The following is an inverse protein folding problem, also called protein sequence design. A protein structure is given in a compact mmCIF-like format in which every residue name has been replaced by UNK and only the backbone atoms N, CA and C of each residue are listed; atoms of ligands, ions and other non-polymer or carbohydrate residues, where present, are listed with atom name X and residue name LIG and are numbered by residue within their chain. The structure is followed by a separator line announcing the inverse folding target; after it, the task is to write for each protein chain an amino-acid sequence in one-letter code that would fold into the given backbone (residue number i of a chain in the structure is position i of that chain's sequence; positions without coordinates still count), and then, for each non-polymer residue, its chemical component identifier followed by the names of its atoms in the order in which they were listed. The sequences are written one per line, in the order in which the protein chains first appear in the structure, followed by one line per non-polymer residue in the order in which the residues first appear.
data_IF_099643910848
#
_entry.id   IF_099643910848
#
_cell.length_a   1.000
_cell.length_b   1.000
_cell.length_c   1.000
_cell.angle_alpha   90.00
_cell.angle_beta   90.00
_cell.angle_gamma   90.00
#
_symmetry.space_group_name_H-M   'P 1'
#
loop_
_entity.id
_entity.type
_entity.pdbx_description
1 polymer ?
#
# COMPACT_ATOMS: atom_id res chain seq x y z
N UNK A 1 -2.92 -18.53 -28.99
CA UNK A 1 -4.32 -17.69 -29.02
C UNK A 1 -4.08 -15.96 -28.83
N UNK A 2 -2.54 -15.49 -28.79
CA UNK A 2 -2.17 -14.41 -28.76
C UNK A 2 -2.79 -13.12 -30.14
N UNK A 3 -2.29 -13.84 -31.25
CA UNK A 3 -2.52 -13.22 -32.56
C UNK A 3 -4.27 -12.80 -33.09
N UNK A 4 -5.11 -13.43 -32.83
CA UNK A 4 -6.27 -12.56 -32.90
C UNK A 4 -6.59 -11.67 -31.52
N UNK A 5 -6.37 -11.60 -30.67
CA UNK A 5 -6.70 -10.82 -29.41
C UNK A 5 -5.39 -9.21 -29.84
N UNK A 6 -4.67 -9.28 -30.31
CA UNK A 6 -3.65 -8.47 -31.12
C UNK A 6 -4.37 -7.91 -32.13
N UNK A 7 -4.35 -8.63 -32.85
CA UNK A 7 -5.18 -7.99 -34.35
C UNK A 7 -6.34 -7.11 -34.18
N UNK A 8 -7.38 -7.81 -32.82
CA UNK A 8 -8.55 -6.92 -32.59
C UNK A 8 -7.79 -5.60 -31.70
N UNK A 9 -7.09 -5.96 -30.64
CA UNK A 9 -6.97 -4.84 -30.48
C UNK A 9 -6.42 -3.35 -31.42
N UNK A 10 -5.34 -3.71 -32.39
CA UNK A 10 -4.99 -3.08 -33.55
C UNK A 10 -5.87 -2.17 -34.25
N UNK A 11 -7.09 -3.26 -34.78
CA UNK A 11 -8.30 -2.83 -34.84
C UNK A 11 -9.26 -1.42 -33.91
N UNK A 12 -9.57 -1.89 -32.53
CA UNK A 12 -9.43 -1.01 -32.40
C UNK A 12 -9.05 0.30 -31.89
N UNK A 13 -7.66 0.05 -31.78
CA UNK A 13 -6.77 1.62 -31.73
C UNK A 13 -6.65 2.36 -32.97
N UNK A 14 -6.92 1.91 -34.41
CA UNK A 14 -7.20 2.65 -35.30
C UNK A 14 -8.69 3.33 -35.22
N UNK A 15 -9.76 2.56 -34.71
CA UNK A 15 -11.24 3.14 -34.61
C UNK A 15 -11.27 4.00 -33.68
N UNK A 16 -10.32 3.85 -32.65
CA UNK A 16 -10.11 4.92 -31.82
C UNK A 16 -9.75 6.30 -32.15
N UNK A 17 -8.49 6.09 -32.94
CA UNK A 17 -8.16 7.56 -33.57
C UNK A 17 -9.06 8.33 -34.48
N UNK A 18 -9.79 7.14 -35.19
CA UNK A 18 -10.87 7.96 -35.83
C UNK A 18 -11.97 8.43 -35.34
N UNK A 19 -12.54 8.22 -34.13
CA UNK A 19 -13.74 8.16 -33.10
C UNK A 19 -12.78 9.61 -32.32
N UNK A 20 -11.42 9.74 -31.95
CA UNK A 20 -10.90 10.99 -31.52
C UNK A 20 -10.94 12.42 -32.37
N UNK A 21 -10.84 12.31 -33.89
CA UNK A 21 -10.52 13.34 -34.58
C UNK A 21 -11.32 14.37 -34.62
N UNK A 22 -10.58 15.24 -34.13
CA UNK A 22 -11.52 16.85 -33.85
C UNK A 22 -12.45 16.80 -32.85
N UNK A 23 -12.60 15.79 -31.62
CA UNK A 23 -13.33 15.71 -30.63
C UNK A 23 -12.41 15.93 -29.09
N UNK A 24 -13.06 16.71 -28.54
CA UNK A 24 -12.50 16.82 -26.89
C UNK A 24 -12.93 16.25 -25.99
N UNK A 25 -12.05 16.27 -25.15
CA UNK A 25 -12.60 14.78 -23.98
C UNK A 25 -14.01 14.88 -23.07
N UNK A 26 -14.55 16.13 -23.29
CA UNK A 26 -15.79 16.09 -22.79
C UNK A 26 -16.87 15.67 -23.72
N UNK A 27 -16.55 15.72 -25.27
CA UNK A 27 -17.45 15.50 -26.31
C UNK A 27 -17.54 13.80 -25.76
N UNK A 28 -16.08 13.42 -25.57
CA UNK A 28 -16.23 11.71 -26.17
C UNK A 28 -16.68 11.11 -24.29
N UNK A 29 -16.55 11.86 -23.36
CA UNK A 29 -17.08 11.45 -22.09
C UNK A 29 -18.45 11.57 -22.23
N UNK A 30 -19.03 12.37 -22.79
CA UNK A 30 -20.61 12.61 -23.17
C UNK A 30 -21.42 11.23 -23.86
N UNK A 31 -20.85 11.27 -25.28
CA UNK A 31 -21.09 10.19 -25.71
C UNK A 31 -21.02 8.79 -25.51
N UNK A 32 -19.63 8.85 -24.79
CA UNK A 32 -19.40 7.10 -24.01
C UNK A 32 -20.55 6.52 -22.71
N UNK A 33 -21.05 8.04 -22.32
CA UNK A 33 -22.04 8.08 -21.10
C UNK A 33 -23.58 7.21 -21.73
N UNK A 34 -23.76 8.04 -22.92
CA UNK A 34 -25.02 7.87 -23.81
C UNK A 34 -24.99 6.88 -24.35
N UNK A 35 -24.05 6.57 -24.78
CA UNK A 35 -23.92 5.24 -25.58
C UNK A 35 -24.56 4.00 -25.14
N UNK A 36 -25.67 3.02 -25.32
CA UNK A 36 -26.04 1.67 -25.19
C UNK A 36 -25.38 0.51 -25.65
N UNK A 37 -24.16 1.39 -26.96
CA UNK A 37 -23.75 -0.04 -28.02
C UNK A 37 -22.75 -0.87 -27.17
N UNK A 38 -22.31 -2.38 -26.88
CA UNK A 38 -21.12 -2.62 -26.72
C UNK A 38 -20.09 -2.46 -27.84
N UNK A 39 -20.27 -2.80 -28.55
CA UNK A 39 -18.89 -2.31 -29.69
C UNK A 39 -18.28 -0.82 -30.03
N UNK A 40 -19.61 -0.20 -29.88
CA UNK A 40 -19.44 1.58 -30.30
C UNK A 40 -18.88 2.20 -28.27
N UNK A 41 -19.19 1.40 -27.77
CA UNK A 41 -18.61 1.59 -26.13
C UNK A 41 -17.45 1.23 -26.01
N UNK A 42 -16.65 0.15 -26.49
CA UNK A 42 -15.68 -0.23 -26.21
C UNK A 42 -14.56 1.13 -26.96
N UNK A 43 -14.73 1.09 -28.46
CA UNK A 43 -13.98 2.36 -29.05
C UNK A 43 -14.00 3.36 -28.88
N UNK A 44 -15.00 4.23 -28.09
CA UNK A 44 -15.23 5.49 -27.28
C UNK A 44 -14.64 5.10 -26.01
N UNK A 45 -14.88 4.44 -24.83
CA UNK A 45 -13.73 4.01 -24.59
C UNK A 45 -11.95 4.25 -24.56
N UNK A 46 -11.90 3.58 -25.39
CA UNK A 46 -10.38 3.82 -26.27
C UNK A 46 -10.39 5.14 -26.34
N UNK A 47 -10.96 6.06 -27.26
CA UNK A 47 -10.53 7.30 -27.67
C UNK A 47 -10.65 8.06 -26.37
N UNK A 48 -11.88 7.98 -25.34
CA UNK A 48 -11.33 8.51 -23.76
C UNK A 48 -9.96 8.24 -23.62
N UNK A 49 -9.69 6.97 -23.15
CA UNK A 49 -8.39 6.96 -22.92
C UNK A 49 -6.87 7.45 -23.07
N UNK A 50 -6.95 7.32 -24.74
CA UNK A 50 -6.41 7.77 -25.65
C UNK A 50 -6.03 9.42 -25.72
N UNK A 51 -6.86 9.94 -25.34
CA UNK A 51 -7.02 11.30 -25.29
C UNK A 51 -6.36 11.87 -24.16
N UNK A 52 -6.70 10.94 -22.84
CA UNK A 52 -6.40 11.29 -21.76
C UNK A 52 -4.92 11.58 -21.39
N UNK A 53 -5.00 10.26 -21.90
CA UNK A 53 -3.06 10.12 -22.14
C UNK A 53 -2.36 10.77 -23.15
N UNK A 54 -2.59 12.04 -23.87
CA UNK A 54 -1.93 12.91 -24.36
C UNK A 54 -1.95 14.07 -23.65
N UNK A 55 -2.96 14.22 -22.67
CA UNK A 55 -2.95 15.42 -21.72
C UNK A 55 -1.85 15.65 -21.13
N UNK A 56 -1.59 16.98 -20.97
CA UNK A 56 -0.79 18.05 -20.14
C UNK A 56 -1.58 17.94 -18.47
N UNK A 57 -0.40 18.45 -17.95
CA UNK A 57 -0.74 18.65 -16.35
C UNK A 57 -1.61 19.81 -15.93
N UNK A 58 -2.41 20.50 -16.85
CA UNK A 58 -3.13 21.35 -17.03
C UNK A 58 -4.61 21.32 -17.79
N UNK A 59 -4.71 20.45 -18.24
CA UNK A 59 -5.77 19.88 -19.42
C UNK A 59 -6.37 18.59 -18.55
N UNK A 60 -5.63 17.96 -18.14
CA UNK A 60 -5.63 16.88 -16.64
C UNK A 60 -6.21 17.18 -15.35
N UNK A 61 -6.08 18.45 -14.80
CA UNK A 61 -6.84 19.29 -13.87
C UNK A 61 -8.13 19.92 -14.63
N UNK A 62 -8.09 20.27 -15.62
CA UNK A 62 -8.99 20.88 -16.23
C UNK A 62 -10.19 19.71 -16.50
N UNK A 63 -9.67 18.40 -16.81
CA UNK A 63 -10.68 17.47 -16.94
C UNK A 63 -11.32 16.70 -15.63
N UNK A 64 -10.60 16.98 -14.11
CA UNK A 64 -11.37 16.79 -13.02
C UNK A 64 -12.11 17.32 -12.96
N UNK A 65 -11.93 18.69 -12.82
CA UNK A 65 -12.96 19.67 -12.89
C UNK A 65 -14.53 19.64 -13.54
N UNK A 66 -14.12 18.91 -14.83
CA UNK A 66 -14.92 18.56 -15.67
C UNK A 66 -16.17 17.45 -14.77
N UNK A 67 -15.12 16.33 -14.18
CA UNK A 67 -15.60 15.90 -13.83
C UNK A 67 -16.65 16.08 -12.61
N UNK A 68 -16.10 17.12 -12.08
CA UNK A 68 -17.28 17.40 -10.61
C UNK A 68 -18.11 18.53 -10.82
N UNK A 69 -17.95 18.98 -12.43
CA UNK A 69 -19.26 20.22 -13.10
C UNK A 69 -20.25 18.55 -13.56
N UNK A 70 -19.46 18.14 -13.96
CA UNK A 70 -20.75 17.35 -15.52
C UNK A 70 -21.42 16.12 -14.46
N UNK A 71 -20.23 15.62 -13.90
CA UNK A 71 -20.70 14.35 -13.57
C UNK A 71 -20.76 13.96 -12.12
N UNK A 72 -21.25 15.22 -11.51
CA UNK A 72 -21.86 15.12 -9.88
C UNK A 72 -23.39 14.46 -10.02
N UNK A 73 -23.82 14.10 -8.74
CA UNK A 73 -25.16 13.65 -8.73
C UNK A 73 -26.32 15.01 -8.57
N UNK A 74 -26.96 14.96 -9.52
CA UNK A 74 -28.27 16.21 -9.80
C UNK A 74 -29.06 16.42 -8.51
N UNK A 75 -28.37 17.27 -7.49
CA UNK A 75 -28.97 17.78 -5.95
C UNK A 75 -30.76 17.86 -6.11
N UNK A 76 -30.89 18.62 -6.76
CA UNK A 76 -33.08 18.56 -7.30
C UNK A 76 -33.37 16.95 -7.92
N UNK A 77 -32.27 16.27 -8.11
CA UNK A 77 -32.95 15.44 -8.31
C UNK A 77 -33.02 14.37 -7.09
N UNK A 78 -31.90 14.41 -6.74
CA UNK A 78 -31.88 13.40 -4.83
C UNK A 78 -32.61 14.42 -4.02
N UNK A 79 -32.84 15.53 -4.34
CA UNK A 79 -34.23 15.83 -3.14
C UNK A 79 -35.70 15.27 -3.97
N UNK A 80 -36.02 15.68 -4.79
CA UNK A 80 -37.16 15.04 -4.85
C UNK A 80 -37.38 13.68 -5.12
N UNK A 81 -36.90 12.85 -5.12
CA UNK A 81 -36.52 11.42 -5.03
C UNK A 81 -36.53 10.78 -3.17
N UNK A 82 -35.50 11.89 -2.44
CA UNK A 82 -35.72 11.32 -1.33
C UNK A 82 -37.22 11.86 -0.56
N UNK A 83 -37.98 13.10 -1.02
CA UNK A 83 -39.19 13.10 -0.75
C UNK A 83 -40.20 12.56 -1.32
N UNK A 84 -40.02 11.70 -2.22
CA UNK A 84 -40.90 11.15 -2.55
C UNK A 84 -40.66 9.18 -1.70
N UNK A 85 -39.57 9.32 -1.34
CA UNK A 85 -39.33 7.98 -1.02
C UNK A 85 -39.31 8.64 0.26
N UNK A 86 -39.76 9.63 1.51
CA UNK A 86 -40.27 10.08 2.69
C UNK A 86 -41.62 9.41 2.66
N UNK A 87 -42.46 10.25 1.85
CA UNK A 87 -43.56 9.74 1.31
C UNK A 87 -44.36 8.39 1.27
N UNK A 88 -43.26 8.03 0.30
CA UNK A 88 -43.61 6.34 0.73
C UNK A 88 -42.32 5.42 0.54
N UNK A 89 -42.38 4.66 1.56
CA UNK A 89 -41.42 4.26 1.69
C UNK A 89 -41.26 2.86 0.96
N UNK A 90 -41.84 2.80 0.09
CA UNK A 90 -41.86 1.44 -1.41
C UNK A 90 -40.23 1.46 -1.65
N UNK A 91 -39.54 0.04 -2.35
CA UNK A 91 -38.83 -0.22 -2.71
C UNK A 91 -38.31 0.15 -4.29
N UNK A 92 -39.72 0.55 -4.82
CA UNK A 92 -39.27 1.36 -5.95
C UNK A 92 -38.83 2.86 -5.79
N UNK A 93 -39.53 3.39 -4.54
CA UNK A 93 -39.02 5.02 -4.50
C UNK A 93 -37.51 4.59 -3.88
N UNK A 94 -37.43 4.07 -3.05
CA UNK A 94 -35.77 3.48 -2.71
C UNK A 94 -34.64 3.19 -3.98
N UNK A 95 -35.03 2.74 -4.71
CA UNK A 95 -34.35 2.26 -5.98
C UNK A 95 -34.28 3.84 -6.83
N UNK A 96 -35.31 4.54 -6.97
CA UNK A 96 -35.31 5.67 -7.68
C UNK A 96 -34.34 6.71 -6.87
N UNK A 97 -34.46 6.58 -5.67
CA UNK A 97 -33.67 7.59 -4.76
C UNK A 97 -31.90 6.82 -5.00
N UNK A 98 -32.00 5.41 -4.49
CA UNK A 98 -30.44 5.11 -4.56
C UNK A 98 -29.77 5.21 -6.14
N UNK A 99 -30.77 5.21 -7.55
CA UNK A 99 -30.00 5.96 -8.28
C UNK A 99 -29.67 6.96 -8.60
N UNK A 100 -30.61 8.16 -7.86
CA UNK A 100 -30.33 9.44 -7.77
C UNK A 100 -29.26 10.16 -7.08
N UNK A 101 -28.62 9.45 -6.58
CA UNK A 101 -27.58 9.39 -5.62
C UNK A 101 -26.16 8.82 -6.32
N UNK A 102 -26.36 7.92 -6.84
CA UNK A 102 -25.48 7.10 -8.01
C UNK A 102 -24.72 8.38 -8.12
N UNK A 103 -22.83 8.30 -8.26
CA UNK A 103 -22.12 9.25 -8.71
C UNK A 103 -22.09 8.84 -10.64
N UNK A 104 -22.59 9.90 -11.72
CA UNK A 104 -22.61 9.58 -12.56
C UNK A 104 -21.09 9.26 -13.58
N UNK A 105 -19.71 9.45 -12.42
CA UNK A 105 -18.23 9.90 -12.57
C UNK A 105 -18.22 8.45 -12.24
N UNK A 106 -19.25 7.29 -11.65
CA UNK A 106 -18.89 6.30 -11.82
C UNK A 106 -19.30 5.26 -12.49
N UNK A 107 -20.20 5.45 -13.44
CA UNK A 107 -20.92 4.93 -14.57
C UNK A 107 -19.83 5.31 -15.49
N UNK A 108 -19.34 6.46 -16.04
CA UNK A 108 -18.37 6.79 -16.81
C UNK A 108 -16.86 6.23 -16.70
N UNK A 109 -16.48 6.21 -15.05
CA UNK A 109 -15.21 5.40 -14.86
C UNK A 109 -15.30 3.53 -15.20
N UNK A 110 -16.71 2.96 -14.75
CA UNK A 110 -17.24 1.54 -15.98
C UNK A 110 -17.09 1.30 -17.13
N UNK A 111 -17.53 2.28 -17.90
CA UNK A 111 -17.57 2.26 -19.38
C UNK A 111 -16.10 2.93 -19.90
N UNK A 112 -15.31 3.51 -19.52
CA UNK A 112 -13.79 3.64 -19.24
C UNK A 112 -13.10 2.21 -19.59
N UNK A 113 -13.03 1.63 -18.39
CA UNK A 113 -12.99 0.67 -18.21
C UNK A 113 -13.28 -0.86 -19.09
N UNK A 114 -13.84 -0.06 -19.94
CA UNK A 114 -14.13 -1.22 -21.08
C UNK A 114 -13.40 -1.60 -22.38
N UNK A 115 -12.16 -0.35 -21.91
CA UNK A 115 -10.64 -0.21 -22.84
C UNK A 115 -10.18 -1.18 -22.42
N UNK A 116 -9.42 -2.27 -23.72
CA UNK A 116 -8.26 -2.66 -23.11
C UNK A 116 -7.26 -2.34 -22.07
N UNK A 117 -6.66 -0.92 -22.01
CA UNK A 117 -6.69 -0.27 -21.32
C UNK A 117 -6.74 0.66 -19.95
N UNK A 118 -7.81 -0.04 -20.08
CA UNK A 118 -8.71 1.41 -19.18
C UNK A 118 -8.28 0.93 -17.57
N UNK A 119 -8.36 -0.15 -17.26
CA UNK A 119 -7.94 -0.24 -15.81
C UNK A 119 -6.79 0.32 -15.27
N UNK A 120 -5.70 0.32 -15.76
CA UNK A 120 -4.27 0.67 -15.75
C UNK A 120 -4.51 2.18 -15.93
N UNK A 121 -5.18 2.99 -17.02
CA UNK A 121 -5.54 4.16 -17.10
C UNK A 121 -5.95 4.79 -15.68
N UNK A 122 -7.14 4.23 -15.00
CA UNK A 122 -8.26 4.20 -14.23
C UNK A 122 -7.37 4.78 -12.63
N UNK A 123 -5.97 3.65 -12.72
CA UNK A 123 -5.08 3.38 -11.77
C UNK A 123 -4.02 4.65 -11.61
N UNK A 124 -3.43 4.96 -12.89
CA UNK A 124 -3.21 5.64 -12.92
C UNK A 124 -3.37 7.55 -12.88
N UNK A 125 -4.74 7.51 -13.48
CA UNK A 125 -5.46 8.67 -13.03
C UNK A 125 -5.90 8.87 -11.83
N UNK A 126 -6.02 7.85 -10.69
CA UNK A 126 -6.59 7.88 -9.45
C UNK A 126 -5.03 8.09 -8.97
N UNK A 127 -3.96 7.59 -9.21
CA UNK A 127 -2.36 8.00 -8.81
C UNK A 127 -2.26 9.65 -8.74
N UNK A 128 -2.43 10.16 -10.15
CA UNK A 128 -2.15 11.11 -10.09
C UNK A 128 -3.10 12.54 -9.70
N UNK A 129 -4.59 12.24 -9.30
CA UNK A 129 -5.40 12.93 -8.48
C UNK A 129 -5.08 12.81 -7.20
N UNK A 130 -4.43 11.81 -6.42
CA UNK A 130 -4.04 11.89 -5.13
C UNK A 130 -2.56 13.17 -5.46
N UNK A 131 -1.96 13.14 -6.32
CA UNK A 131 -0.93 13.92 -6.19
C UNK A 131 -1.64 15.56 -5.76
N UNK A 132 -2.68 15.65 -6.21
CA UNK A 132 -3.65 16.92 -6.45
C UNK A 132 -4.18 17.67 -5.28
N UNK A 133 -5.05 16.56 -4.17
CA UNK A 133 -5.68 16.52 -3.43
C UNK A 133 -5.32 17.91 -2.02
N UNK A 134 -4.19 17.70 -2.00
CA UNK A 134 -3.68 18.86 -1.06
C UNK A 134 -3.77 20.16 -1.44
N UNK A 135 -3.75 20.35 -2.64
CA UNK A 135 -4.26 21.57 -3.26
C UNK A 135 -5.55 21.87 -3.73
N UNK A 136 -6.29 21.25 -4.03
CA UNK A 136 -7.58 20.74 -4.79
C UNK A 136 -8.02 19.81 -3.67
N UNK A 137 -8.60 20.33 -2.66
CA UNK A 137 -9.83 19.51 -1.83
C UNK A 137 -10.82 18.78 -2.19
N UNK A 138 -11.61 19.59 -2.66
CA UNK A 138 -12.78 19.50 -3.58
C UNK A 138 -12.89 18.77 -4.47
N UNK A 139 -11.64 18.03 -5.55
CA UNK A 139 -11.57 16.84 -6.35
C UNK A 139 -11.82 15.78 -5.44
N UNK A 140 -11.79 15.59 -4.28
CA UNK A 140 -12.29 14.55 -3.08
C UNK A 140 -13.11 13.39 -3.46
N UNK A 141 -14.17 13.98 -3.82
CA UNK A 141 -15.42 12.53 -4.70
C UNK A 141 -14.90 12.05 -5.37
N UNK A 142 -13.77 12.43 -6.43
CA UNK A 142 -13.57 11.94 -7.47
C UNK A 142 -12.99 10.75 -6.87
N UNK A 143 -11.97 10.97 -6.17
CA UNK A 143 -10.73 9.23 -5.22
C UNK A 143 -11.37 8.80 -4.32
N UNK A 144 -13.03 9.32 -3.75
CA UNK A 144 -14.04 8.41 -3.11
C UNK A 144 -14.71 7.21 -4.32
N UNK A 145 -14.84 7.98 -5.54
CA UNK A 145 -16.32 6.91 -6.22
C UNK A 145 -14.89 6.15 -7.32
N UNK A 146 -13.28 6.65 -7.25
CA UNK A 146 -12.66 5.37 -7.85
C UNK A 146 -12.52 4.61 -6.81
N UNK A 147 -11.55 4.88 -5.48
CA UNK A 147 -11.40 4.18 -4.58
C UNK A 147 -12.78 2.78 -4.49
N UNK A 148 -13.95 2.93 -4.17
CA UNK A 148 -15.09 2.22 -4.72
C UNK A 148 -15.34 1.61 -5.63
N UNK A 149 -14.65 1.34 -7.02
CA UNK A 149 -14.66 0.67 -8.16
C UNK A 149 -13.66 0.53 -7.80
N UNK A 150 -12.92 0.26 -7.40
CA UNK A 150 -11.23 -0.53 -7.60
C UNK A 150 -11.14 -1.08 -6.57
N UNK A 151 -11.97 -0.73 -5.06
CA UNK A 151 -12.23 -1.86 -4.23
C UNK A 151 -12.57 -2.96 -4.65
N UNK A 152 -13.96 -3.15 -5.53
CA UNK A 152 -14.87 -4.30 -6.58
C UNK A 152 -13.77 -4.59 -7.50
N UNK A 153 -13.36 -4.03 -8.16
CA UNK A 153 -12.26 -4.78 -9.51
C UNK A 153 -11.11 -5.50 -8.60
N UNK A 154 -10.17 -5.04 -8.12
CA UNK A 154 -9.43 -5.60 -7.57
C UNK A 154 -9.32 -6.78 -6.05
N UNK A 155 -10.76 -7.43 -6.22
CA UNK A 155 -10.74 -8.32 -5.39
C UNK A 155 -9.92 -9.56 -4.98
N UNK A 156 -9.06 -9.88 -3.65
CA UNK A 156 -8.94 -10.58 -3.21
C UNK A 156 -8.64 -12.23 -4.08
N UNK A 157 -9.87 -12.46 -4.34
CA UNK A 157 -10.30 -13.93 -4.84
C UNK A 157 -9.60 -14.04 -6.32
N UNK A 158 -9.12 -12.99 -6.92
CA UNK A 158 -8.17 -13.10 -8.29
C UNK A 158 -6.60 -12.93 -7.85
N UNK A 159 -6.79 -12.33 -6.60
CA UNK A 159 -4.87 -12.28 -6.65
C UNK A 159 -4.15 -13.94 -6.64
N UNK A 160 -3.21 -13.80 -7.23
CA UNK A 160 -1.90 -14.81 -7.44
C UNK A 160 -0.99 -14.59 -7.01
N UNK A 161 -0.27 -15.30 -6.17
CA UNK A 161 1.15 -15.10 -5.93
C UNK A 161 1.85 -16.13 -6.78
N UNK A 162 3.18 -15.23 -6.88
CA UNK A 162 3.78 -16.03 -8.04
C UNK A 162 5.38 -15.78 -7.01
N UNK A 163 6.12 -16.88 -7.44
CA UNK A 163 7.97 -16.87 -6.69
C UNK A 163 8.75 -15.91 -7.79
N UNK A 164 9.26 -15.17 -7.22
CA UNK A 164 10.46 -13.98 -8.39
C UNK A 164 11.91 -14.14 -8.17
N UNK A 165 12.29 -14.68 -9.41
CA UNK A 165 13.46 -15.42 -9.11
C UNK A 165 14.14 -14.81 -10.69
N UNK A 166 15.37 -15.20 -11.07
CA UNK A 166 16.15 -14.54 -11.65
C UNK A 166 15.94 -15.09 -13.72
N UNK A 167 14.95 -16.10 -13.37
CA UNK A 167 14.02 -16.52 -14.90
C UNK A 167 13.20 -15.81 -14.62
N UNK A 168 12.45 -14.98 -14.03
CA UNK A 168 11.22 -13.93 -14.23
C UNK A 168 11.80 -13.31 -15.32
N UNK A 169 10.97 -12.90 -16.03
CA UNK A 169 10.53 -11.95 -17.31
C UNK A 169 11.68 -10.91 -16.89
N UNK A 170 12.47 -9.95 -17.81
CA UNK A 170 13.42 -8.96 -17.48
C UNK A 170 12.05 -7.77 -17.27
N UNK A 171 11.01 -7.74 -17.78
CA UNK A 171 10.38 -6.49 -18.03
C UNK A 171 9.99 -6.15 -16.44
N UNK A 172 9.76 -7.31 -15.94
CA UNK A 172 8.67 -7.66 -14.62
C UNK A 172 9.89 -6.95 -13.79
N UNK A 173 11.25 -7.83 -13.20
CA UNK A 173 12.30 -7.45 -12.32
C UNK A 173 12.71 -6.00 -12.79
N UNK A 174 12.53 -5.01 -13.90
CA UNK A 174 12.55 -3.76 -13.75
C UNK A 174 11.87 -3.19 -13.03
N UNK A 175 10.50 -3.53 -13.43
CA UNK A 175 9.19 -2.65 -12.18
C UNK A 175 9.90 -2.68 -10.95
N UNK A 176 10.31 -4.19 -10.46
CA UNK A 176 10.47 -4.37 -8.64
C UNK A 176 11.82 -3.44 -8.23
N UNK A 177 12.58 -2.85 -9.58
CA UNK A 177 13.56 -2.32 -9.59
C UNK A 177 12.55 -0.83 -9.24
N UNK A 178 12.04 -0.67 -9.90
CA UNK A 178 11.57 1.13 -9.60
C UNK A 178 10.69 1.06 -8.87
N UNK A 179 9.85 -0.18 -8.09
CA UNK A 179 8.96 0.10 -6.96
C UNK A 179 9.24 -0.22 -5.94
N UNK A 180 10.88 -0.20 -5.73
CA UNK A 180 11.06 -1.09 -4.45
C UNK A 180 11.09 0.21 -3.36
N UNK A 181 10.60 0.34 -2.24
CA UNK A 181 10.13 1.46 -1.32
C UNK A 181 10.40 1.61 0.00
N UNK A 182 10.67 0.60 0.39
CA UNK A 182 11.12 0.10 1.92
C UNK A 182 13.31 0.43 1.79
N UNK A 183 13.91 -0.26 1.03
CA UNK A 183 15.01 -0.56 0.69
C UNK A 183 15.58 0.32 -0.84
N UNK A 184 15.71 1.20 -1.45
CA UNK A 184 16.05 1.54 -2.62
C UNK A 184 16.96 0.63 -3.16
N UNK A 185 16.95 0.11 -4.50
CA UNK A 185 17.81 -0.81 -5.16
C UNK A 185 18.74 -0.05 -6.07
N UNK A 186 19.84 -0.23 -6.12
CA UNK A 186 20.52 0.82 -7.30
C UNK A 186 21.34 -0.30 -8.46
N UNK A 187 20.32 -0.68 -9.18
CA UNK A 187 19.87 -1.67 -10.13
C UNK A 187 20.06 -2.78 -10.36
N UNK A 188 20.64 -3.31 -11.09
CA UNK A 188 20.51 -4.90 -11.07
C UNK A 188 21.30 -5.86 -10.55
N UNK A 189 22.23 -5.53 -10.25
CA UNK A 189 23.02 -5.98 -8.69
C UNK A 189 22.60 -6.03 -7.38
N UNK A 190 22.07 -4.92 -7.13
CA UNK A 190 21.11 -5.37 -5.95
C UNK A 190 20.12 -5.91 -5.84
N UNK A 191 19.25 -6.58 -7.45
CA UNK A 191 17.94 -6.79 -7.64
C UNK A 191 18.69 -8.59 -7.82
N UNK A 192 19.81 -8.44 -7.85
CA UNK A 192 20.05 -9.84 -8.02
C UNK A 192 20.74 -10.44 -6.69
N UNK A 193 21.48 -9.41 -6.05
CA UNK A 193 21.76 -10.04 -4.62
C UNK A 193 20.27 -10.32 -3.80
N UNK A 194 19.27 -9.63 -4.15
CA UNK A 194 18.22 -10.09 -3.24
C UNK A 194 16.99 -11.62 -3.58
N UNK A 195 17.65 -12.11 -4.88
CA UNK A 195 17.45 -13.00 -5.57
C UNK A 195 18.26 -14.40 -5.54
N UNK A 196 19.33 -14.14 -4.21
CA UNK A 196 20.66 -14.92 -4.35
C UNK A 196 19.85 -16.26 -3.30
N UNK A 197 20.33 -17.46 -3.34
CA UNK A 197 19.70 -18.65 -2.59
C UNK A 197 19.22 -18.51 -1.05
N UNK A 198 19.72 -17.75 -0.54
CA UNK A 198 19.35 -17.08 0.65
C UNK A 198 18.08 -15.95 0.77
N UNK A 199 17.96 -16.38 -0.08
CA UNK A 199 16.57 -14.83 -0.74
C UNK A 199 15.51 -15.41 -1.02
N UNK A 200 13.82 -15.09 -0.83
CA UNK A 200 13.50 -15.54 -1.91
C UNK A 200 12.15 -13.79 -2.16
N UNK A 201 11.89 -14.03 -2.99
CA UNK A 201 11.25 -12.73 -3.42
C UNK A 201 9.22 -13.41 -4.09
N UNK A 202 8.30 -12.56 -3.56
CA UNK A 202 7.26 -13.15 -4.10
C UNK A 202 6.13 -11.94 -4.78
N UNK A 203 5.66 -11.76 -5.69
CA UNK A 203 4.64 -10.99 -5.80
C UNK A 203 3.49 -11.66 -6.16
N UNK A 204 1.92 -10.39 -5.91
CA UNK A 204 0.75 -10.71 -6.19
C UNK A 204 0.93 -9.65 -7.47
N UNK A 205 -0.05 -10.83 -8.10
CA UNK A 205 -0.61 -10.47 -9.66
C UNK A 205 -2.12 -10.27 -9.45
N UNK A 206 -2.50 -9.45 -10.30
CA UNK A 206 -4.20 -9.32 -10.72
C UNK A 206 -4.70 -9.08 -12.40
N UNK A 207 -5.55 -10.36 -12.62
CA UNK A 207 -5.64 -10.40 -13.87
C UNK A 207 -6.41 -9.07 -14.71
N UNK A 208 -6.28 -8.00 -14.09
CA UNK A 208 -6.68 -6.84 -14.22
C UNK A 208 -5.45 -5.88 -14.70
N UNK A 209 -4.61 -6.54 -14.12
CA UNK A 209 -3.43 -5.77 -14.55
C UNK A 209 -2.10 -6.80 -14.47
N UNK A 210 -1.88 -7.12 -16.20
CA UNK A 210 -1.48 -8.02 -16.89
C UNK A 210 0.71 -7.38 -16.34
N UNK A 211 1.23 -8.57 -16.07
CA UNK A 211 2.42 -8.13 -15.91
C UNK A 211 2.85 -6.99 -14.61
N UNK A 212 1.76 -6.60 -14.07
CA UNK A 212 1.86 -5.70 -12.86
C UNK A 212 2.36 -6.18 -11.59
N UNK A 213 3.21 -6.00 -10.68
CA UNK A 213 3.03 -6.61 -9.60
C UNK A 213 2.02 -5.81 -8.81
N UNK A 214 1.29 -6.37 -7.95
CA UNK A 214 0.90 -5.33 -7.07
C UNK A 214 1.24 -4.66 -5.82
N UNK A 215 1.93 -6.22 -5.51
CA UNK A 215 2.29 -6.06 -4.00
C UNK A 215 3.28 -7.38 -3.97
N UNK A 216 4.83 -6.58 -3.62
CA UNK A 216 6.21 -8.02 -3.73
C UNK A 216 6.54 -7.56 -2.22
N UNK A 217 7.20 -9.15 -2.09
CA UNK A 217 7.25 -9.21 -0.83
C UNK A 217 8.90 -10.05 -0.79
N UNK A 218 10.18 -8.99 0.16
CA UNK A 218 11.25 -9.68 -0.06
C UNK A 218 11.61 -10.53 1.19
N UNK A 219 12.30 -11.96 1.40
CA UNK A 219 12.45 -12.65 2.86
C UNK A 219 14.16 -13.10 2.47
N UNK A 220 14.57 -12.90 3.69
CA UNK A 220 16.08 -13.01 4.22
C UNK A 220 15.97 -14.76 4.91
N UNK A 221 16.35 -15.36 4.43
CA UNK A 221 16.54 -16.74 5.12
C UNK A 221 17.64 -17.26 5.69
N UNK A 222 17.65 -16.62 7.20
CA UNK A 222 18.45 -16.97 8.55
C UNK A 222 18.30 -17.14 9.36
N UNK A 223 19.42 -17.69 10.13
CA UNK A 223 18.91 -18.51 11.78
C UNK A 223 18.59 -17.66 12.91
N UNK A 224 17.94 -17.36 13.52
CA UNK A 224 17.21 -16.46 14.70
C UNK A 224 16.71 -15.30 13.83
N UNK A 225 15.85 -14.86 14.89
CA UNK A 225 15.79 -13.10 14.70
C UNK A 225 16.66 -12.04 14.32
N UNK A 226 16.68 -11.94 12.74
CA UNK A 226 17.36 -10.46 12.10
C UNK A 226 16.74 -9.14 12.96
N UNK A 227 17.72 -8.20 13.85
CA UNK A 227 17.67 -7.45 14.14
C UNK A 227 18.09 -6.06 13.57
N UNK A 228 19.11 -6.34 12.75
CA UNK A 228 18.84 -4.94 11.77
C UNK A 228 19.23 -5.37 10.61
N UNK A 229 18.75 -4.50 9.47
CA UNK A 229 18.96 -4.29 8.06
C UNK A 229 20.09 -4.34 7.54
N UNK A 230 21.16 -4.18 7.56
CA UNK A 230 22.45 -3.44 6.91
C UNK A 230 22.80 -4.83 6.72
N UNK A 231 22.94 -5.95 7.56
CA UNK A 231 23.62 -7.17 7.17
C UNK A 231 22.45 -7.93 6.17
N UNK A 232 21.26 -8.17 6.00
CA UNK A 232 20.77 -8.47 5.00
C UNK A 232 20.80 -7.70 3.44
N UNK A 233 21.38 -6.86 3.36
CA UNK A 233 21.30 -6.30 2.49
C UNK A 233 22.96 -5.97 2.42
N UNK A 234 23.88 -6.31 2.42
CA UNK A 234 24.92 -6.23 2.51
C UNK A 234 25.34 -7.21 1.45
N UNK A 235 26.19 -7.47 0.89
CA UNK A 235 27.09 -8.52 -0.33
C UNK A 235 27.07 -9.88 0.44
N UNK A 236 26.73 -10.63 0.07
CA UNK A 236 27.15 -12.18 0.50
C UNK A 236 28.69 -12.16 0.41
N UNK A 237 29.35 -12.85 1.83
CA UNK A 237 30.67 -12.55 2.02
C UNK A 237 30.78 -14.22 1.92
N UNK A 238 32.15 -14.73 0.80
CA UNK A 238 32.94 -15.52 0.76
C UNK A 238 32.87 -16.96 1.90
N UNK A 239 33.22 -16.05 2.77
CA UNK A 239 33.92 -16.53 4.15
C UNK A 239 32.91 -16.98 4.68
N UNK A 240 31.46 -16.51 4.77
CA UNK A 240 30.30 -16.69 5.62
C UNK A 240 29.88 -18.45 5.67
N UNK A 241 29.93 -18.82 6.62
CA UNK A 241 29.77 -20.77 7.23
C UNK A 241 28.47 -20.48 6.64
N UNK A 242 27.87 -20.95 5.69
CA UNK A 242 26.23 -21.25 5.24
C UNK A 242 25.90 -22.56 6.55
N UNK A 243 25.00 -21.79 7.81
CA UNK A 243 24.47 -22.33 8.80
C UNK A 243 23.00 -22.57 7.67
N UNK A 244 21.58 -23.70 7.95
CA UNK A 244 20.58 -24.30 7.32
C UNK A 244 19.39 -22.97 8.58
N UNK A 245 19.00 -22.14 7.45
CA UNK A 245 18.23 -21.36 8.10
C UNK A 245 17.23 -22.56 9.18
N UNK A 246 16.46 -21.65 10.16
CA UNK A 246 15.50 -21.79 10.76
C UNK A 246 14.09 -20.92 10.64
N UNK A 247 14.45 -19.47 9.94
CA UNK A 247 13.95 -18.50 9.90
C UNK A 247 13.96 -17.73 8.78
N UNK A 248 12.50 -17.22 8.17
CA UNK A 248 12.18 -16.61 7.27
C UNK A 248 11.74 -14.80 8.19
N UNK A 249 12.58 -14.25 7.38
CA UNK A 249 12.65 -12.46 7.59
C UNK A 249 12.14 -12.01 6.35
N UNK A 250 10.70 -11.13 6.35
CA UNK A 250 9.74 -10.42 5.78
C UNK A 250 10.49 -9.08 5.90
N UNK A 251 11.92 -8.82 4.89
CA UNK A 251 12.50 -7.18 5.57
C UNK A 251 11.75 -6.17 3.99
N UNK A 252 11.30 -6.33 3.03
CA UNK A 252 10.30 -5.55 2.47
C UNK A 252 9.43 -5.82 2.12
N UNK A 253 8.28 -4.89 1.96
CA UNK A 253 7.06 -5.22 1.72
C UNK A 253 6.66 -3.49 0.84
N UNK A 254 6.35 -4.21 -0.19
CA UNK A 254 6.18 -2.82 -1.38
C UNK A 254 5.03 -2.87 -2.05
N UNK A 255 4.44 -1.88 -1.92
CA UNK A 255 2.82 -1.72 -2.81
C UNK A 255 3.43 -0.66 -4.05
N UNK A 256 3.16 -1.60 -5.25
CA UNK A 256 3.96 -1.02 -6.93
C UNK A 256 3.19 -0.08 -6.97
N UNK A 257 1.72 0.17 -6.75
CA UNK A 257 0.83 0.99 -7.37
C UNK A 257 0.38 2.18 -6.46
N UNK A 258 0.87 2.99 -6.30
CA UNK A 258 0.38 4.39 -5.94
C UNK A 258 -1.34 4.47 -6.16
N UNK A 259 -1.76 4.65 -7.22
CA UNK A 259 -3.18 4.70 -7.66
C UNK A 259 -4.06 3.11 -7.24
N UNK A 260 -3.44 2.43 -6.49
CA UNK A 260 -4.13 1.53 -5.71
C UNK A 260 -4.37 1.76 -3.94
N UNK A 261 -3.47 2.99 -3.54
CA UNK A 261 -3.30 2.91 -2.12
C UNK A 261 -4.67 3.43 -1.56
N UNK A 262 -4.56 2.24 -0.45
CA UNK A 262 -5.64 2.48 0.44
C UNK A 262 -7.01 1.37 -0.15
N UNK A 263 -6.50 0.81 -1.22
CA UNK A 263 -7.29 -0.46 -1.32
C UNK A 263 -6.54 -1.99 -0.66
N UNK A 264 -7.65 -2.34 0.06
CA UNK A 264 -7.20 -3.76 0.53
C UNK A 264 -7.15 -4.62 -0.32
N UNK A 265 -5.96 -5.62 -0.36
CA UNK A 265 -6.08 -6.55 -1.07
C UNK A 265 -6.66 -8.30 -0.13
N UNK A 266 -7.50 -7.68 0.60
CA UNK A 266 -7.07 -8.67 1.83
C UNK A 266 -6.52 -8.87 2.87
N UNK A 267 -7.03 -9.24 3.86
CA UNK A 267 -5.91 -9.76 5.04
C UNK A 267 -5.56 -11.51 4.75
N UNK A 268 -4.33 -11.57 5.39
CA UNK A 268 -3.49 -12.87 5.32
C UNK A 268 -2.67 -12.71 3.72
N UNK A 269 -2.30 -12.04 3.34
CA UNK A 269 -1.07 -12.15 2.26
C UNK A 269 0.28 -12.53 2.77
N UNK A 270 0.29 -11.99 3.97
CA UNK A 270 1.59 -12.99 4.92
C UNK A 270 1.45 -14.40 4.77
N UNK A 271 0.62 -14.47 5.24
CA UNK A 271 0.18 -15.96 5.53
C UNK A 271 0.30 -16.80 4.43
N UNK A 272 0.02 -16.10 3.47
CA UNK A 272 0.21 -16.95 1.84
C UNK A 272 1.43 -17.34 1.98
N UNK A 273 2.38 -16.26 1.84
CA UNK A 273 3.72 -16.15 2.08
C UNK A 273 4.31 -17.44 2.43
N UNK A 274 4.26 -17.26 3.83
CA UNK A 274 4.48 -18.40 4.72
C UNK A 274 4.19 -19.49 4.22
N UNK A 275 3.02 -19.80 3.84
CA UNK A 275 2.78 -21.00 3.55
C UNK A 275 3.78 -21.67 2.44
N UNK A 276 3.39 -20.82 1.13
CA UNK A 276 4.52 -21.28 0.51
C UNK A 276 6.28 -21.65 0.86
N UNK A 277 6.50 -20.61 1.53
CA UNK A 277 8.05 -20.77 2.34
C UNK A 277 7.87 -22.38 2.97
N UNK A 278 6.47 -22.42 3.69
CA UNK A 278 6.87 -24.18 4.30
C UNK A 278 6.74 -24.93 3.60
N UNK A 279 5.82 -24.95 1.95
CA UNK A 279 6.19 -25.51 1.52
C UNK A 279 7.40 -26.16 0.63
N UNK A 280 7.93 -24.95 0.41
CA UNK A 280 9.55 -25.07 0.16
C UNK A 280 10.33 -25.57 0.73
N UNK A 281 10.56 -25.01 2.10
CA UNK A 281 11.34 -25.19 3.10
C UNK A 281 10.69 -25.50 4.41
N UNK A 282 10.46 -27.22 4.78
CA UNK A 282 9.74 -27.57 6.37
C UNK A 282 10.60 -26.89 7.19
N UNK A 283 12.05 -26.79 7.23
CA UNK A 283 12.75 -26.47 7.96
C UNK A 283 12.72 -25.06 8.57
N UNK A 284 11.85 -24.05 7.93
CA UNK A 284 11.66 -22.93 8.49
C UNK A 284 10.57 -22.80 9.74
N UNK A 285 11.25 -22.69 10.60
CA UNK A 285 10.08 -22.87 11.91
C UNK A 285 9.72 -21.34 12.40
N UNK A 286 10.23 -20.05 12.05
CA UNK A 286 10.06 -18.81 12.68
C UNK A 286 9.83 -17.78 11.59
N UNK A 287 8.68 -16.91 11.33
CA UNK A 287 8.26 -16.60 10.62
C UNK A 287 8.49 -14.70 11.31
N UNK A 288 9.00 -14.01 10.54
CA UNK A 288 8.99 -13.02 11.37
C UNK A 288 9.08 -11.28 10.28
N UNK A 289 8.81 -10.56 10.38
CA UNK A 289 9.61 -9.30 9.66
C UNK A 289 10.27 -8.93 10.12
N UNK A 290 11.08 -7.68 9.72
CA UNK A 290 12.13 -6.65 10.26
C UNK A 290 11.73 -5.20 9.48
N UNK A 291 10.70 -4.63 9.65
CA UNK A 291 9.55 -3.49 9.51
C UNK A 291 10.69 -2.31 10.10
N UNK A 292 10.18 -1.00 9.13
CA UNK A 292 9.90 0.18 9.57
C UNK A 292 8.84 0.59 10.25
N UNK A 293 9.48 1.71 11.26
CA UNK A 293 8.63 2.64 12.12
C UNK A 293 7.89 4.20 11.59
N UNK A 294 7.39 4.21 10.53
CA UNK A 294 7.43 5.38 10.17
C UNK A 294 6.62 6.25 10.95
N UNK A 295 7.18 7.58 11.18
CA UNK A 295 6.32 7.98 12.04
C UNK A 295 6.47 8.76 13.42
N UNK A 296 7.48 7.60 13.99
CA UNK A 296 7.77 7.48 15.21
C UNK A 296 8.92 8.84 15.35
N UNK A 297 9.53 9.05 14.97
CA UNK A 297 10.88 9.99 14.72
C UNK A 297 9.77 11.26 15.13
N UNK A 298 8.85 11.81 14.07
CA UNK A 298 7.71 12.99 13.88
C UNK A 298 7.20 12.82 15.13
N UNK A 299 6.54 11.99 16.05
CA UNK A 299 5.76 11.78 17.11
C UNK A 299 7.14 12.47 18.22
N UNK A 300 7.96 11.60 18.37
CA UNK A 300 9.01 11.75 19.68
C UNK A 300 9.20 13.55 19.30
N UNK A 301 9.52 14.02 18.34
CA UNK A 301 9.77 15.47 18.23
C UNK A 301 8.45 16.65 18.98
N UNK A 302 7.45 16.20 18.25
CA UNK A 302 6.24 16.32 18.93
C UNK A 302 5.76 16.58 20.80
N UNK A 303 6.19 15.39 21.40
CA UNK A 303 6.43 15.13 22.25
C UNK A 303 6.90 15.21 23.27
N UNK A 304 7.98 16.00 22.69
CA UNK A 304 9.34 16.98 23.53
C UNK A 304 9.13 18.27 23.28
N UNK A 305 8.45 18.89 22.05
CA UNK A 305 7.85 20.03 22.18
C UNK A 305 6.85 20.65 22.88
N UNK A 306 6.09 19.86 23.94
CA UNK A 306 4.87 19.87 24.24
C UNK A 306 5.45 20.41 26.09
N UNK A 307 4.43 21.45 26.31
CA UNK A 307 5.64 21.78 27.74
C UNK A 307 5.14 20.93 28.89
N UNK A 308 3.90 20.11 28.76
CA UNK A 308 3.71 19.54 29.62
C UNK A 308 2.75 18.23 28.78
N UNK A 309 4.33 17.67 28.88
CA UNK A 309 3.91 16.25 28.32
C UNK A 309 4.10 15.11 29.09
N UNK A 310 2.76 14.23 29.19
CA UNK A 310 2.32 13.12 30.32
C UNK A 310 2.94 11.96 30.00
N UNK A 311 4.23 11.38 29.18
CA UNK A 311 5.22 10.46 28.82
C UNK A 311 6.25 11.10 28.76
N UNK A 312 7.06 12.31 29.27
CA UNK A 312 8.10 12.38 29.22
C UNK A 312 8.39 13.03 30.07
N UNK A 313 9.24 12.85 30.79
CA UNK A 313 10.24 14.09 32.30
C UNK A 313 10.67 14.65 31.67
N UNK A 314 11.23 16.13 32.54
CA UNK A 314 12.09 16.48 31.46
C UNK A 314 13.43 16.40 31.48
N UNK A 315 13.74 15.50 32.23
CA UNK A 315 15.36 15.57 32.25
C UNK A 315 15.27 13.62 30.90
N UNK A 316 14.48 13.17 30.34
CA UNK A 316 14.08 12.55 29.42
C UNK A 316 13.87 13.36 28.06
N UNK A 317 13.04 14.49 28.02
CA UNK A 317 13.30 15.52 27.21
C UNK A 317 14.55 16.29 26.58
N UNK A 318 15.58 16.30 27.75
CA UNK A 318 16.73 16.35 27.40
C UNK A 318 17.70 15.53 26.87
N UNK A 319 17.43 14.17 27.39
CA UNK A 319 18.52 13.51 26.72
C UNK A 319 17.76 12.96 25.14
N UNK A 320 16.40 12.96 24.94
CA UNK A 320 16.08 13.14 23.50
C UNK A 320 17.03 14.33 22.24
N UNK A 321 16.86 15.31 23.21
CA UNK A 321 17.98 16.54 22.38
C UNK A 321 19.11 16.12 21.52
N UNK A 322 19.67 15.06 22.05
CA UNK A 322 21.07 14.20 21.71
C UNK A 322 20.66 13.50 20.66
N UNK A 323 19.54 13.15 19.82
CA UNK A 323 18.75 12.70 18.86
C UNK A 323 19.36 13.82 17.44
N UNK A 324 19.29 15.04 17.87
CA UNK A 324 19.78 16.52 17.49
C UNK A 324 21.15 16.07 16.64
N UNK A 325 22.03 15.45 17.23
CA UNK A 325 23.41 15.74 16.89
C UNK A 325 23.52 15.11 15.47
N UNK A 326 24.26 15.15 15.04
CA UNK A 326 24.76 14.24 13.61
C UNK A 326 25.73 13.27 13.84
N UNK A 327 25.24 12.46 13.29
CA UNK A 327 25.80 11.15 13.40
C UNK A 327 26.11 10.47 15.08
N UNK A 328 24.83 10.87 15.92
CA UNK A 328 24.29 10.42 17.17
C UNK A 328 24.66 8.79 17.54
N UNK A 329 24.37 8.38 16.89
CA UNK A 329 24.49 6.76 16.33
C UNK A 329 26.01 5.90 16.04
N UNK A 330 26.67 7.04 16.30
CA UNK A 330 28.40 6.43 15.69
C UNK A 330 29.03 7.23 17.00
N UNK A 331 30.23 5.84 17.02
CA UNK A 331 31.31 6.11 17.84
C UNK A 331 31.14 6.90 19.45
N UNK A 332 30.69 5.72 20.23
CA UNK A 332 30.62 6.09 22.06
C UNK A 332 29.71 6.99 22.23
N UNK A 333 28.28 7.32 21.63
CA UNK A 333 27.54 8.24 22.25
C UNK A 333 25.96 7.25 22.24
N UNK A 334 25.74 6.53 21.88
CA UNK A 334 24.26 5.39 22.19
C UNK A 334 24.68 5.19 23.93
N UNK A 335 23.89 6.15 24.99
CA UNK A 335 24.24 5.41 26.70
C UNK A 335 22.97 4.29 26.39
N UNK A 336 23.19 3.08 27.34
CA UNK A 336 21.92 2.66 27.83
C UNK A 336 20.81 3.41 28.26
N UNK A 337 20.80 4.64 28.97
CA UNK A 337 19.81 5.51 28.99
C UNK A 337 19.00 5.71 27.83
N UNK A 338 19.67 6.46 26.47
CA UNK A 338 18.97 6.77 25.33
C UNK A 338 18.50 5.27 24.61
N UNK A 339 19.23 4.00 24.37
CA UNK A 339 18.53 3.15 24.05
C UNK A 339 17.12 2.13 24.77
N UNK A 340 17.07 2.69 26.39
CA UNK A 340 16.00 2.19 27.36
C UNK A 340 15.02 2.66 27.20
N UNK A 341 15.57 4.38 26.97
CA UNK A 341 14.23 5.62 26.78
C UNK A 341 13.48 5.08 25.39
N UNK A 342 14.21 5.10 23.98
CA UNK A 342 13.84 4.60 23.02
C UNK A 342 12.68 3.60 22.88
N UNK A 343 13.64 2.67 23.07
CA UNK A 343 12.87 1.06 23.41
C UNK A 343 11.71 1.53 24.46
N UNK A 344 11.41 1.88 25.16
CA UNK A 344 10.13 2.60 25.69
C UNK A 344 9.38 3.32 25.29
N UNK A 345 9.55 4.10 24.48
CA UNK A 345 8.72 5.13 23.90
C UNK A 345 8.17 4.28 22.66
N UNK A 346 9.10 4.07 21.86
CA UNK A 346 8.60 2.67 20.51
C UNK A 346 7.69 1.88 20.77
N UNK A 347 7.68 0.74 22.35
CA UNK A 347 6.49 -0.02 22.50
C UNK A 347 5.17 1.30 22.95
N UNK A 348 5.22 2.01 23.43
CA UNK A 348 4.33 3.08 23.92
C UNK A 348 3.95 3.67 22.79
N UNK A 349 4.56 3.95 21.67
CA UNK A 349 4.28 4.45 20.03
C UNK A 349 3.59 3.40 19.33
N UNK A 350 3.81 2.07 19.31
CA UNK A 350 3.40 1.12 18.54
C UNK A 350 1.94 0.23 19.28
N UNK A 351 1.80 0.37 20.57
CA UNK A 351 0.84 0.08 21.61
C UNK A 351 -0.31 0.84 22.14
N UNK A 352 0.36 2.06 22.47
CA UNK A 352 -0.65 3.11 22.93
C UNK A 352 -1.58 4.24 22.14
N UNK A 353 -0.46 5.13 21.51
CA UNK A 353 -0.84 5.84 20.52
C UNK A 353 -1.98 5.53 19.28
N UNK A 354 -2.96 6.08 18.75
CA UNK A 354 -3.63 5.80 18.04
C UNK A 354 -4.44 6.76 17.50
N UNK A 355 -4.70 6.10 16.10
CA UNK A 355 -5.49 7.03 14.95
C UNK A 355 -7.29 6.75 14.95
N UNK A 356 -8.08 7.20 15.59
CA UNK A 356 -9.23 7.09 16.18
C UNK A 356 -9.03 5.61 17.40
N UNK A 357 -9.56 4.87 16.71
CA UNK A 357 -9.68 3.30 17.84
C UNK A 357 -8.53 2.26 17.19
N UNK A 358 -7.20 2.66 15.67
CA UNK A 358 -6.32 2.10 15.68
C UNK A 358 -5.11 2.25 15.81
N UNK A 359 -4.18 1.63 15.76
CA UNK A 359 -2.71 1.86 16.00
C UNK A 359 -2.20 3.60 15.02
N UNK A 360 -1.33 4.27 15.52
CA UNK A 360 -0.79 5.04 14.96
C UNK A 360 -0.16 5.03 13.88
N UNK A 361 0.81 4.14 13.72
CA UNK A 361 1.53 3.58 12.68
C UNK A 361 0.81 2.88 12.10
N UNK A 362 1.26 3.51 10.50
CA UNK A 362 0.61 2.54 9.26
C UNK A 362 1.00 1.11 9.70
N UNK A 363 2.10 0.40 9.50
CA UNK A 363 3.07 -0.12 9.40
C UNK A 363 2.07 -1.42 10.12
N UNK A 364 2.06 -0.94 11.37
CA UNK A 364 1.76 -1.77 12.63
C UNK A 364 0.67 -2.40 12.22
N UNK A 365 -0.45 -1.13 11.56
CA UNK A 365 -2.38 -1.28 11.75
C UNK A 365 -1.94 -2.57 9.86
N UNK A 366 -0.84 -2.63 9.00
CA UNK A 366 -0.75 -3.89 8.22
C UNK A 366 -0.58 -4.97 8.95
N UNK A 367 0.30 -4.81 10.12
CA UNK A 367 0.85 -6.67 10.36
C UNK A 367 0.15 -6.81 10.97
N UNK A 368 -0.76 -6.49 11.77
CA UNK A 368 -1.47 -7.12 13.39
C UNK A 368 -2.69 -7.18 12.26
N UNK A 369 -3.34 -6.09 11.36
CA UNK A 369 -4.43 -6.50 10.11
C UNK A 369 -4.14 -8.07 9.37
N UNK A 370 -2.82 -8.47 9.40
CA UNK A 370 -2.48 -9.66 9.10
C UNK A 370 -2.10 -10.35 9.87
N UNK A 371 -2.50 -10.39 11.02
CA UNK A 371 -2.41 -11.47 12.27
C UNK A 371 -1.37 -12.16 12.99
N UNK A 372 0.10 -10.29 12.50
CA UNK A 372 0.94 -10.91 13.56
C UNK A 372 0.90 -9.97 14.75
N UNK A 373 1.72 -10.15 15.89
CA UNK A 373 2.60 -9.53 17.13
C UNK A 373 3.54 -8.76 16.92
N UNK A 374 2.96 -7.67 17.68
CA UNK A 374 4.44 -7.12 17.70
C UNK A 374 5.31 -7.60 18.73
N UNK A 375 6.71 -7.83 18.24
CA UNK A 375 7.12 -9.29 18.46
C UNK A 375 8.67 -8.73 19.41
N UNK A 376 9.63 -8.02 18.77
CA UNK A 376 10.39 -7.74 19.20
C UNK A 376 10.52 -5.60 18.44
N UNK A 377 11.26 -5.31 19.54
CA UNK A 377 11.82 -3.77 19.27
C UNK A 377 13.68 -4.03 18.56
N UNK A 378 14.03 -3.18 18.03
CA UNK A 378 15.57 -3.30 17.24
C UNK A 378 16.04 -1.73 17.51
N UNK A 379 17.20 -1.72 18.44
CA UNK A 379 17.72 -0.54 18.75
C UNK A 379 18.92 -0.62 17.59
N UNK A 380 19.05 0.21 16.82
CA UNK A 380 19.68 1.03 15.74
C UNK A 380 19.72 -0.59 14.29
N UNK A 381 18.47 -0.82 14.24
CA UNK A 381 18.42 -1.87 13.27
C UNK A 381 18.41 -1.21 11.64
N UNK A 382 18.13 0.29 11.81
CA UNK A 382 18.20 0.57 10.60
C UNK A 382 18.72 1.91 10.62
N UNK A 383 20.55 1.92 10.30
CA UNK A 383 21.41 3.14 10.58
C UNK A 383 21.12 4.17 9.28
N UNK A 384 20.64 3.61 7.87
CA UNK A 384 20.36 4.36 7.26
C UNK A 384 19.89 5.96 7.40
N UNK A 385 20.09 7.02 6.38
CA UNK A 385 19.73 8.37 6.18
C UNK A 385 18.13 7.95 6.59
N UNK A 386 17.45 7.26 6.11
CA UNK A 386 15.74 7.05 6.21
C UNK A 386 15.12 6.29 7.57
N UNK A 387 16.36 5.51 8.30
CA UNK A 387 15.83 4.92 9.32
C UNK A 387 16.26 6.01 10.39
N UNK A 388 16.73 6.08 10.13
CA UNK A 388 17.25 7.60 11.08
C UNK A 388 16.30 9.08 11.41
N UNK A 389 15.96 9.44 10.02
CA UNK A 389 14.69 9.90 9.89
C UNK A 389 13.26 9.86 10.38
N UNK A 390 13.01 8.17 10.23
CA UNK A 390 11.41 7.78 10.08
C UNK A 390 11.53 7.15 11.56
N UNK A 391 12.34 6.75 12.07
CA UNK A 391 12.02 5.84 13.43
C UNK A 391 13.32 6.14 14.74
N UNK A 392 14.13 7.36 14.34
CA UNK A 392 15.25 7.17 15.19
C UNK A 392 15.81 5.64 15.13
N UNK A 393 16.51 4.96 13.91
CA UNK A 393 17.01 4.27 13.92
C UNK A 393 16.44 2.53 14.37
N UNK A 394 14.70 3.15 14.85
CA UNK A 394 13.90 2.00 15.53
C UNK A 394 13.95 1.00 14.14
N UNK A 395 13.50 -0.13 14.54
CA UNK A 395 12.93 -0.95 13.48
C UNK A 395 12.38 -2.12 14.71
N UNK A 396 11.35 -2.84 14.31
CA UNK A 396 9.99 -3.84 14.68
C UNK A 396 10.65 -4.91 14.42
N UNK A 397 10.18 -6.52 14.75
CA UNK A 397 9.79 -7.57 14.55
C UNK A 397 8.36 -7.61 14.60
N UNK A 398 8.06 -7.89 13.82
CA UNK A 398 6.74 -8.41 13.76
C UNK A 398 6.12 -10.25 13.37
N UNK A 399 6.05 -10.98 14.32
CA UNK A 399 6.23 -12.43 14.65
C UNK A 399 4.41 -12.87 13.95
N UNK A 400 4.95 -13.77 13.07
CA UNK A 400 4.00 -14.43 12.24
C UNK A 400 4.09 -16.19 13.26
N UNK A 401 2.80 -15.90 14.19
CA UNK A 401 2.59 -17.56 14.98
C UNK A 401 1.54 -17.96 14.55
N UNK A 402 1.98 -19.07 13.17
CA UNK A 402 0.95 -19.41 12.80
C UNK A 402 -0.59 -20.29 12.89
N UNK A 403 -0.48 -20.74 14.39
CA UNK A 403 -1.83 -21.45 15.28
C UNK A 403 -2.36 -19.90 15.74
N UNK A 404 -1.63 -18.72 15.93
CA UNK A 404 -2.38 -17.79 16.15
C UNK A 404 -3.10 -16.14 15.26
N UNK A 405 -2.67 -16.48 13.75
CA UNK A 405 -2.77 -15.28 12.82
C UNK A 405 -4.12 -15.52 12.67
N UNK A 406 -4.99 -16.37 12.84
CA UNK A 406 -6.40 -15.78 12.36
C UNK A 406 -6.82 -15.44 13.78
N UNK A 407 -6.61 -15.61 15.21
CA UNK A 407 -6.80 -15.18 16.49
C UNK A 407 -7.01 -14.00 16.63
N UNK A 408 -5.69 -13.66 16.16
CA UNK A 408 -4.78 -11.93 16.16
C UNK A 408 -5.83 -11.54 15.52
N UNK A 409 -5.73 -11.68 14.16
CA UNK A 409 -6.48 -10.76 13.00
C UNK A 409 -7.96 -10.76 13.24
N UNK A 410 -8.76 -11.76 14.06
CA UNK A 410 -10.28 -11.51 14.27
C UNK A 410 -10.23 -10.36 16.13
N UNK A 411 -8.93 -10.18 16.86
CA UNK A 411 -9.27 -9.81 17.66
C UNK A 411 -9.01 -8.09 17.29
N UNK A 412 -8.09 -8.14 16.56
CA UNK A 412 -7.68 -6.83 16.11
C UNK A 412 -8.89 -6.07 14.97
N UNK A 413 -9.23 -6.65 14.32
CA UNK A 413 -10.33 -6.44 13.10
C UNK A 413 -11.73 -6.14 14.13
N UNK A 414 -12.38 -7.03 14.75
CA UNK A 414 -13.22 -6.52 15.61
C UNK A 414 -13.06 -5.57 16.87
N UNK A 415 -12.11 -5.96 17.87
CA UNK A 415 -12.20 -4.82 18.77
C UNK A 415 -10.64 -4.17 18.74
N UNK A 416 -10.18 -4.06 17.85
CA UNK A 416 -8.92 -3.30 18.00
C UNK A 416 -7.71 -3.83 18.83
N UNK A 417 -7.98 -4.90 19.38
CA UNK A 417 -7.25 -5.59 20.08
C UNK A 417 -5.67 -5.54 19.90
N UNK A 418 -4.27 -5.36 20.09
CA UNK A 418 -2.85 -5.36 19.98
C UNK A 418 -2.38 -6.82 20.37
N UNK A 419 -2.17 -7.80 19.81
CA UNK A 419 -1.46 -9.10 20.20
C UNK A 419 0.23 -8.54 20.56
N UNK A 420 0.63 -8.96 21.23
CA UNK A 420 2.04 -8.44 21.89
C UNK A 420 3.22 -9.24 22.74
N UNK A 421 4.08 -9.29 22.21
CA UNK A 421 5.08 -10.07 23.31
C UNK A 421 5.32 -9.94 24.70
N UNK A 422 5.61 -10.77 25.49
CA UNK A 422 5.54 -10.38 26.70
C UNK A 422 6.50 -9.47 26.91
N UNK A 423 7.82 -9.55 26.13
CA UNK A 423 9.16 -8.29 26.42
C UNK A 423 8.84 -7.32 25.82
N UNK A 424 7.68 -7.35 24.84
CA UNK A 424 7.37 -6.11 24.21
C UNK A 424 6.33 -5.08 25.72
N UNK A 425 5.40 -5.61 26.12
CA UNK A 425 4.51 -5.51 27.02
C UNK A 425 5.23 -5.18 28.76
N UNK A 426 6.02 -5.67 28.44
CA UNK A 426 7.08 -5.13 29.83
C UNK A 426 7.54 -3.59 29.87
N UNK A 427 8.22 -3.18 28.05
CA UNK A 427 8.50 -2.09 28.02
C UNK A 427 7.69 -1.27 28.23
N UNK A 428 6.32 -1.16 27.89
CA UNK A 428 5.06 -0.46 28.53
C UNK A 428 5.18 -0.01 29.38
N UNK A 429 5.47 -0.61 30.75
CA UNK A 429 5.13 -0.63 31.97
C UNK A 429 4.25 -1.76 31.97
N UNK A 430 3.96 -2.24 33.34
CA UNK A 430 2.51 -2.31 33.81
C UNK A 430 1.66 -1.68 34.19
N UNK A 431 0.34 -1.52 33.43
CA UNK A 431 -0.86 -0.64 33.67
C UNK A 431 -1.15 -0.37 34.60
#
# INVERSE_FOLDING_TARGET
MNSIIVAGRDLLVRNAKDSKNGKTIAELCQELSSNKGEAMGTALACAVVFAYKEMNSDEKLAFFQLLISDYSPDAKEIISCAETFSSDSSQVNLKALSKAVESPRQHLFRRINMSPTGTPTLVELRSYLQGLLNEYPELGPIDDDLKHLLESWFNRGFLKIRSIDWKTPAHILEKLIAYEAVHEMNGWDDLRRRLEDDRRCFAFFHPALEDEPLIFVEVALVKGLATAVQPLLAPKSESAETEEPDTAIFYSISNCQEGLKGISFGNFLIKQVVMELQDELPQLTQFSTLSPIPGFRLWINKAVSQEDSAILSADEKELLTTLSIENWHQDSHPDELTKSLLMRLCAHYLYNEKRGTAPLDPVARFHLGNGAQIGQLNWLGDVSENGLKQSAAMLVNYRYELSKVEENHEAYVNDHKIACSKTVVDLIGAQ
#
